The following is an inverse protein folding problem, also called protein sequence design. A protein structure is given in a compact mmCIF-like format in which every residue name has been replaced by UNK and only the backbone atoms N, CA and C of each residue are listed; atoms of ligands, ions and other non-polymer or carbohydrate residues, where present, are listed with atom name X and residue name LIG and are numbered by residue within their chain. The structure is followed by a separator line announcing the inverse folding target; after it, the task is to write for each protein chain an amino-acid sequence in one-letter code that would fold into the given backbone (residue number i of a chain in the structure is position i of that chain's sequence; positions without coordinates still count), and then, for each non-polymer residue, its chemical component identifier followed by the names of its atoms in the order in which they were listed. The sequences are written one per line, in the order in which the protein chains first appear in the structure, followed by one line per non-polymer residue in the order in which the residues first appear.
data_IF_936549539418
#
_entry.id   IF_936549539418
#
_cell.length_a   1.000
_cell.length_b   1.000
_cell.length_c   1.000
_cell.angle_alpha   90.00
_cell.angle_beta   90.00
_cell.angle_gamma   90.00
#
_symmetry.space_group_name_H-M   'P 1'
#
loop_
_entity.id
_entity.type
_entity.pdbx_description
1 polymer ?
#
# COMPACT_ATOMS: atom_id res chain seq x y z
N UNK A 1 4.31 8.89 -5.01
CA UNK A 1 3.41 7.41 -5.36
C UNK A 1 2.29 7.09 -4.67
N UNK A 2 0.94 6.55 -5.02
CA UNK A 2 0.03 6.02 -4.23
C UNK A 2 0.30 5.10 -3.79
N UNK A 3 0.36 5.01 -2.57
CA UNK A 3 0.33 3.18 -1.91
C UNK A 3 -0.65 2.53 -2.04
N UNK A 4 -2.04 2.63 -2.07
CA UNK A 4 -3.24 1.65 -2.50
C UNK A 4 -3.08 1.61 -3.84
N UNK A 5 -2.11 1.37 -4.87
CA UNK A 5 -2.25 1.69 -6.52
C UNK A 5 -0.73 1.50 -6.83
N UNK A 6 0.18 2.28 -6.86
CA UNK A 6 1.37 1.95 -7.65
C UNK A 6 1.83 1.12 -6.71
N UNK A 7 2.23 1.11 -5.10
CA UNK A 7 3.68 0.84 -4.43
C UNK A 7 2.61 -0.56 -4.04
N UNK A 8 1.25 -0.63 -3.75
CA UNK A 8 0.46 -1.99 -3.53
C UNK A 8 1.09 -2.88 -4.40
N UNK A 9 0.64 -2.77 -5.56
CA UNK A 9 0.90 -3.43 -7.33
C UNK A 9 2.38 -3.93 -7.08
N UNK A 10 2.96 -2.68 -7.27
CA UNK A 10 4.56 -3.24 -7.32
C UNK A 10 4.87 -4.37 -6.42
N UNK A 11 4.64 -3.71 -5.36
CA UNK A 11 5.29 -4.75 -3.87
C UNK A 11 5.14 -6.37 -4.45
N UNK A 12 3.59 -6.26 -4.51
CA UNK A 12 3.27 -7.88 -4.85
C UNK A 12 3.75 -8.26 -5.79
N UNK A 13 3.75 -7.79 -6.81
CA UNK A 13 4.51 -7.93 -8.14
C UNK A 13 5.61 -8.68 -7.99
N UNK A 14 6.63 -7.61 -7.13
CA UNK A 14 7.94 -8.04 -7.20
C UNK A 14 8.33 -9.16 -6.18
N UNK A 15 7.56 -9.06 -5.10
CA UNK A 15 7.34 -10.24 -4.32
C UNK A 15 7.38 -11.75 -5.05
N UNK A 16 6.06 -11.66 -5.67
CA UNK A 16 5.97 -13.10 -6.33
C UNK A 16 6.91 -13.67 -7.67
N UNK A 17 8.11 -12.71 -8.27
CA UNK A 17 9.42 -13.16 -8.42
C UNK A 17 10.36 -13.18 -7.73
N UNK A 18 10.23 -13.17 -6.66
CA UNK A 18 11.41 -14.03 -5.41
C UNK A 18 11.98 -12.28 -5.29
N UNK A 19 11.87 -11.37 -5.07
CA UNK A 19 12.23 -10.32 -4.74
C UNK A 19 12.12 -9.84 -3.25
N UNK A 20 13.46 -9.36 -2.31
CA UNK A 20 13.33 -9.02 -1.00
C UNK A 20 12.74 -7.25 -0.99
N UNK A 21 11.61 -7.57 -0.25
CA UNK A 21 10.74 -5.69 -0.63
C UNK A 21 11.28 -4.91 0.64
N UNK A 22 11.52 -4.05 0.65
CA UNK A 22 11.24 -2.97 1.80
C UNK A 22 10.60 -1.79 1.02
N UNK A 23 9.83 -1.14 2.16
CA UNK A 23 8.92 0.17 1.49
C UNK A 23 9.17 0.82 2.64
N UNK A 24 9.66 1.78 2.51
CA UNK A 24 9.59 3.87 2.81
C UNK A 24 8.59 4.19 3.32
N UNK A 25 7.80 3.70 4.32
CA UNK A 25 6.23 3.93 4.68
C UNK A 25 5.65 5.32 4.75
N UNK A 26 6.75 6.11 5.04
CA UNK A 26 6.88 7.79 5.52
C UNK A 26 7.37 8.49 4.13
N UNK A 27 7.81 7.52 3.12
CA UNK A 27 8.43 8.28 1.64
C UNK A 27 6.99 8.15 0.64
N UNK A 28 5.61 7.34 1.28
CA UNK A 28 4.76 7.19 0.24
C UNK A 28 3.35 7.58 0.90
N UNK A 29 2.63 8.08 0.25
CA UNK A 29 1.56 8.80 -0.10
C UNK A 29 -0.23 8.56 -0.55
N UNK A 30 -1.18 8.24 0.06
CA UNK A 30 -2.08 8.00 -0.74
C UNK A 30 -3.08 9.47 -0.58
N UNK A 31 -4.59 9.11 -1.00
CA UNK A 31 -5.65 9.92 -0.64
C UNK A 31 -6.72 9.28 -0.26
N UNK A 32 -7.53 9.99 0.33
CA UNK A 32 -9.36 9.82 0.29
C UNK A 32 -9.64 8.83 -0.67
N UNK A 33 -10.67 7.69 -0.80
CA UNK A 33 -10.57 6.95 -1.74
C UNK A 33 -12.64 6.95 -1.29
N UNK A 34 -13.27 6.52 -2.25
CA UNK A 34 -14.90 6.70 -2.21
C UNK A 34 -14.79 5.52 -3.11
N UNK A 35 -15.66 4.71 -2.13
CA UNK A 35 -16.32 3.61 -2.54
C UNK A 35 -18.07 3.43 -2.28
N UNK A 36 -18.74 3.72 -3.45
CA UNK A 36 -20.04 3.75 -3.31
C UNK A 36 -20.60 5.17 -2.54
N UNK A 37 -21.20 5.50 -1.39
CA UNK A 37 -21.78 6.57 -0.94
C UNK A 37 -20.32 6.64 0.29
N UNK A 38 -19.42 5.59 0.82
CA UNK A 38 -18.27 5.81 1.69
C UNK A 38 -17.35 6.24 1.25
N UNK A 39 -16.37 7.34 2.44
CA UNK A 39 -15.48 7.89 1.98
C UNK A 39 -14.42 7.10 2.93
N UNK A 40 -13.26 6.68 2.33
CA UNK A 40 -12.41 5.84 3.50
C UNK A 40 -11.30 7.17 3.89
N UNK A 41 -11.15 7.41 4.48
CA UNK A 41 -9.62 8.63 4.68
C UNK A 41 -8.18 8.25 4.25
N UNK A 42 -7.75 9.15 4.00
CA UNK A 42 -6.30 8.70 3.52
C UNK A 42 -5.78 7.98 4.87
N UNK A 43 -5.34 8.52 5.90
CA UNK A 43 -4.88 8.29 6.85
C UNK A 43 -5.44 6.52 6.70
N UNK A 44 -6.56 5.88 7.35
CA UNK A 44 -7.03 4.30 7.20
C UNK A 44 -6.72 3.74 5.47
N UNK A 45 -6.63 4.17 4.43
CA UNK A 45 -6.11 3.83 3.46
C UNK A 45 -4.74 3.29 3.36
N UNK A 46 -3.94 4.64 4.14
CA UNK A 46 -2.62 4.22 4.35
C UNK A 46 -1.99 2.98 5.05
N UNK A 47 -2.70 3.30 6.03
CA UNK A 47 -2.64 1.84 6.96
C UNK A 47 -2.90 1.23 7.20
N UNK A 48 -4.23 1.04 6.75
CA UNK A 48 -4.32 -0.48 5.84
C UNK A 48 -3.46 -1.46 4.90
N UNK A 49 -2.98 -0.10 3.91
CA UNK A 49 -2.46 -1.10 2.80
C UNK A 49 -0.94 -1.12 3.46
N UNK A 50 -0.33 -0.41 4.23
CA UNK A 50 0.99 -0.74 4.72
C UNK A 50 0.75 -1.48 5.91
N UNK A 51 0.10 -2.23 6.94
CA UNK A 51 -0.24 -3.11 7.51
C UNK A 51 0.29 -4.49 6.67
N UNK A 52 -0.90 -4.27 5.44
CA UNK A 52 -1.41 -5.36 4.96
C UNK A 52 0.10 -6.12 3.63
N UNK A 53 0.83 -5.30 3.59
CA UNK A 53 2.39 -5.05 2.97
C UNK A 53 3.29 -5.64 3.81
N UNK A 54 3.05 -5.01 4.82
CA UNK A 54 4.48 -5.57 6.74
C UNK A 54 3.94 -6.96 6.98
N UNK A 55 4.67 -7.98 6.41
CA UNK A 55 4.68 -9.40 6.75
C UNK A 55 4.93 -10.10 5.64
N UNK A 56 3.83 -10.27 4.60
CA UNK A 56 3.88 -11.10 3.29
C UNK A 56 4.50 -10.49 2.85
N UNK A 57 4.37 -9.35 2.10
CA UNK A 57 5.13 -9.07 0.87
C UNK A 57 6.51 -7.99 1.21
N UNK A 58 6.63 -7.70 2.19
CA UNK A 58 7.51 -6.64 2.33
C UNK A 58 7.57 -6.81 3.61
N UNK A 59 8.82 -5.68 3.95
CA UNK A 59 8.82 -5.19 5.33
C UNK A 59 9.11 -3.67 5.48
#
# INVERSE_FOLDING_TARGET
MMTHMCIDTTVRAVYGLGYKVVVVSDCCATKNLKMGERMVKAEDVQMAYMAAIRGTFGK
#
